data_IF_053781151989
#
_entry.id   IF_053781151989
#
_cell.length_a   1.000
_cell.length_b   1.000
_cell.length_c   1.000
_cell.angle_alpha   90.00
_cell.angle_beta   90.00
_cell.angle_gamma   90.00
#
_symmetry.space_group_name_H-M   'P 1'
#
loop_
_entity.id
_entity.type
_entity.pdbx_description
1 polymer ?
#
# COMPACT_ATOMS: atom_id res chain seq x y z
N UNK A 1 11.69 -0.16 5.20
CA UNK A 1 12.77 -1.06 6.21
C UNK A 1 13.38 -0.82 7.16
N UNK A 2 13.26 -1.43 8.08
CA UNK A 2 14.30 -1.45 9.04
C UNK A 2 14.94 -3.41 9.48
N UNK A 3 16.09 -3.32 8.36
CA UNK A 3 16.76 -4.51 9.00
C UNK A 3 17.33 -4.83 10.39
N UNK A 4 16.97 -5.91 11.30
CA UNK A 4 17.93 -5.93 12.58
C UNK A 4 18.67 -7.01 12.69
N UNK A 5 19.74 -7.51 12.23
CA UNK A 5 20.73 -8.51 12.54
C UNK A 5 20.42 -8.45 13.87
N UNK A 6 20.19 -9.96 14.32
CA UNK A 6 20.01 -11.11 15.52
C UNK A 6 20.94 -12.27 15.33
N UNK A 7 22.30 -12.53 15.73
CA UNK A 7 22.25 -13.86 15.78
C UNK A 7 21.94 -14.93 15.62
N UNK A 8 20.49 -15.06 15.63
CA UNK A 8 19.34 -15.91 16.09
C UNK A 8 18.09 -15.73 15.41
N UNK A 9 18.07 -14.90 14.32
CA UNK A 9 16.62 -14.05 13.62
C UNK A 9 15.72 -14.89 13.10
N UNK A 10 15.41 -15.57 13.55
CA UNK A 10 13.69 -16.44 13.22
C UNK A 10 12.64 -15.98 14.48
N UNK A 11 12.04 -15.11 14.02
CA UNK A 11 11.01 -14.90 15.10
C UNK A 11 9.82 -15.59 14.60
N UNK A 12 9.44 -16.26 15.93
CA UNK A 12 8.15 -17.05 15.38
C UNK A 12 7.07 -16.85 15.11
N UNK A 13 6.19 -17.64 14.79
CA UNK A 13 4.79 -17.29 14.07
C UNK A 13 4.09 -15.88 15.12
N UNK A 14 3.98 -16.57 16.38
CA UNK A 14 3.41 -15.63 17.60
C UNK A 14 4.17 -14.19 18.03
N UNK A 15 5.53 -13.81 17.48
CA UNK A 15 5.97 -12.63 17.51
C UNK A 15 5.91 -11.81 16.38
N UNK A 16 5.73 -12.84 15.25
CA UNK A 16 4.94 -11.99 13.99
C UNK A 16 3.79 -11.16 13.98
N UNK A 17 2.72 -12.18 14.39
CA UNK A 17 1.88 -11.67 14.62
C UNK A 17 1.59 -10.36 15.43
N UNK A 18 2.47 -10.47 16.59
CA UNK A 18 2.59 -9.15 17.56
C UNK A 18 3.31 -8.05 17.08
N UNK A 19 4.08 -8.26 16.21
CA UNK A 19 4.88 -6.94 15.14
C UNK A 19 4.24 -6.24 14.79
N UNK A 20 3.35 -7.18 13.53
CA UNK A 20 2.03 -6.53 12.61
C UNK A 20 1.12 -5.84 13.39
N UNK A 21 0.83 -6.22 14.40
CA UNK A 21 -0.33 -5.72 15.05
C UNK A 21 0.02 -4.27 15.53
N UNK A 22 1.70 -4.33 16.20
CA UNK A 22 2.43 -3.08 16.85
C UNK A 22 2.13 -2.04 15.61
N UNK A 23 2.92 -2.48 14.28
CA UNK A 23 3.01 -1.97 13.63
C UNK A 23 1.58 -1.22 12.38
N UNK A 24 0.40 -1.89 12.71
CA UNK A 24 -0.63 -0.89 12.34
C UNK A 24 -0.95 -0.10 13.63
N UNK A 25 -1.23 -0.46 14.81
CA UNK A 25 -1.84 0.40 15.88
C UNK A 25 -0.63 1.47 16.11
N UNK A 26 0.49 1.52 16.56
CA UNK A 26 1.46 2.26 16.93
C UNK A 26 2.16 2.87 16.07
N UNK A 27 2.56 1.79 14.72
CA UNK A 27 3.30 2.50 13.66
C UNK A 27 2.03 3.18 12.29
N UNK A 28 0.90 3.29 12.70
CA UNK A 28 0.01 3.88 11.61
C UNK A 28 0.24 3.18 10.26
N UNK A 29 0.73 1.95 10.07
CA UNK A 29 0.44 1.57 8.37
C UNK A 29 -0.62 0.88 8.78
N UNK A 30 -1.34 0.93 6.98
CA UNK A 30 -2.31 0.52 6.81
C UNK A 30 -2.01 -1.15 6.33
N UNK A 31 -1.19 -1.30 6.07
CA UNK A 31 -0.51 -2.75 5.16
C UNK A 31 0.92 -3.15 5.77
N UNK A 32 1.00 -4.19 6.52
CA UNK A 32 2.27 -4.63 7.37
C UNK A 32 2.61 -5.88 7.06
N UNK A 33 3.84 -6.87 6.90
CA UNK A 33 3.84 -8.00 6.47
C UNK A 33 5.48 -7.88 7.29
N UNK A 34 5.40 -9.05 8.17
CA UNK A 34 6.92 -9.64 8.40
C UNK A 34 7.42 -10.82 7.75
N UNK A 35 8.95 -10.66 7.08
CA UNK A 35 9.33 -11.69 6.84
C UNK A 35 10.59 -11.88 7.52
N UNK A 36 10.73 -13.16 8.25
CA UNK A 36 11.63 -13.37 8.87
C UNK A 36 12.44 -14.89 8.24
N UNK A 37 13.97 -14.26 7.79
CA UNK A 37 15.14 -15.03 7.69
C UNK A 37 15.82 -15.19 8.34
N UNK A 38 16.62 -16.07 7.93
CA UNK A 38 18.04 -16.84 8.93
C UNK A 38 18.75 -15.80 9.37
N UNK A 39 19.13 -14.44 8.80
CA UNK A 39 19.58 -13.78 8.86
C UNK A 39 19.34 -12.44 8.71
N UNK A 40 18.10 -12.13 8.38
CA UNK A 40 17.56 -10.74 8.92
C UNK A 40 16.33 -10.74 9.38
N UNK A 41 15.29 -10.13 9.77
CA UNK A 41 14.00 -9.90 10.17
C UNK A 41 13.60 -8.54 9.21
N UNK A 42 13.07 -9.30 8.13
CA UNK A 42 12.30 -7.81 7.46
C UNK A 42 11.04 -7.50 7.64
N UNK A 43 10.82 -5.88 7.32
CA UNK A 43 9.25 -5.47 7.89
C UNK A 43 8.94 -4.67 6.20
N UNK A 44 8.31 -4.89 6.24
CA UNK A 44 7.27 -4.03 4.83
C UNK A 44 5.89 -3.56 5.36
N UNK A 45 6.20 -2.08 5.55
CA UNK A 45 4.75 -1.65 5.74
C UNK A 45 4.64 -0.59 4.72
N UNK A 46 3.27 -0.13 4.76
CA UNK A 46 2.68 0.27 3.84
C UNK A 46 1.65 1.64 4.76
N UNK A 47 1.89 3.04 4.52
CA UNK A 47 1.21 3.92 5.36
C UNK A 47 1.29 5.57 4.89
N UNK A 48 0.56 6.33 5.56
CA UNK A 48 0.84 7.46 4.93
C UNK A 48 1.73 8.49 5.15
N UNK A 49 2.59 9.09 4.46
CA UNK A 49 4.01 9.91 4.85
C UNK A 49 4.91 9.80 3.66
N UNK A 50 5.82 10.87 3.58
CA UNK A 50 7.20 10.84 2.79
C UNK A 50 7.86 9.75 3.29
N UNK A 51 9.00 8.64 2.68
CA UNK A 51 9.57 8.19 2.98
C UNK A 51 10.53 7.53 4.15
N UNK A 52 11.06 9.35 4.59
CA UNK A 52 12.09 9.47 5.27
C UNK A 52 11.09 9.58 7.19
N UNK A 53 10.14 10.19 6.91
CA UNK A 53 9.12 10.32 7.81
C UNK A 53 8.49 8.64 8.14
N UNK A 54 8.12 8.29 7.28
CA UNK A 54 7.67 6.48 7.63
C UNK A 54 8.78 5.34 7.83
N UNK A 55 9.91 5.56 7.52
CA UNK A 55 11.37 5.47 7.53
C UNK A 55 11.50 5.03 9.53
N UNK A 56 11.26 6.68 9.55
CA UNK A 56 11.55 6.93 11.28
C UNK A 56 9.95 6.25 12.50
N UNK A 57 8.73 6.28 11.37
CA UNK A 57 8.07 5.88 12.42
C UNK A 57 8.23 4.46 12.61
N UNK A 58 8.50 3.46 11.56
CA UNK A 58 8.88 2.20 11.33
C UNK A 58 9.76 1.80 12.73
N UNK A 59 11.26 2.84 12.18
CA UNK A 59 12.17 2.56 13.55
C UNK A 59 12.04 2.09 14.70
N UNK A 60 11.21 3.37 15.10
CA UNK A 60 10.60 4.12 16.32
C UNK A 60 9.44 2.97 16.97
N UNK A 61 8.48 2.16 16.44
CA UNK A 61 7.76 1.27 16.56
C UNK A 61 8.63 -0.13 16.54
N UNK A 62 9.63 -0.20 15.77
CA UNK A 62 10.88 -1.49 16.08
C UNK A 62 11.40 -1.27 17.47
N UNK A 63 11.78 -0.16 17.51
CA UNK A 63 12.58 -0.03 18.91
C UNK A 63 11.80 -0.36 20.16
N UNK A 64 10.33 0.45 19.77
CA UNK A 64 9.36 -0.07 20.84
C UNK A 64 9.14 -1.33 21.12
N UNK A 65 9.06 -2.13 19.85
CA UNK A 65 8.74 -3.84 20.31
C UNK A 65 10.04 -4.13 21.00
N UNK A 66 11.21 -4.03 20.46
CA UNK A 66 12.26 -5.10 20.85
C UNK A 66 13.19 -4.02 22.23
N UNK A 67 11.80 -3.25 22.97
CA UNK A 67 12.27 -2.62 24.63
C UNK A 67 13.86 -1.72 24.07
N UNK A 68 14.27 -1.51 23.15
CA UNK A 68 15.08 -0.50 22.70
C UNK A 68 15.37 1.43 22.04
N UNK A 69 16.44 1.45 21.91
CA UNK A 69 16.33 3.29 21.38
C UNK A 69 15.82 2.82 19.82
N UNK A 70 15.83 3.95 19.23
CA UNK A 70 15.65 3.93 17.82
C UNK A 70 17.30 4.28 17.07
N UNK A 71 17.94 5.11 17.98
CA UNK A 71 19.23 4.87 17.60
C UNK A 71 20.45 3.73 18.00
N UNK A 72 20.12 2.96 18.67
CA UNK A 72 20.42 1.54 18.57
C UNK A 72 19.78 0.94 17.93
N UNK A 73 18.65 0.87 17.46
CA UNK A 73 18.67 -0.10 15.65
C UNK A 73 19.76 0.69 14.49
N UNK A 74 19.47 2.05 14.61
CA UNK A 74 19.86 2.89 13.40
C UNK A 74 21.12 1.82 12.62
N UNK A 75 22.58 1.73 13.06
CA UNK A 75 23.46 1.13 12.64
C UNK A 75 23.53 -0.10 12.02
N UNK A 76 22.37 -0.82 12.57
CA UNK A 76 22.30 -1.96 11.67
C UNK A 76 20.96 -2.12 10.70
N UNK A 77 20.02 -1.46 11.14
CA UNK A 77 19.05 -1.19 10.12
C UNK A 77 19.14 -0.62 8.58
N UNK A 78 18.79 -1.38 7.66
CA UNK A 78 18.67 -0.90 5.86
C UNK A 78 17.00 -0.59 6.14
N UNK A 79 17.00 1.26 5.54
CA UNK A 79 15.76 1.49 4.99
C UNK A 79 15.89 1.84 3.40
N UNK A 80 15.01 0.85 2.86
CA UNK A 80 14.50 0.83 1.30
C UNK A 80 12.90 1.10 1.68
N UNK A 81 12.45 2.40 0.26
CA UNK A 81 11.31 2.38 0.21
C UNK A 81 10.67 2.29 -1.29
N UNK A 82 9.15 2.35 -1.95
CA UNK A 82 8.67 2.46 -2.96
C UNK A 82 9.67 1.02 -3.61
N UNK A 83 10.09 1.56 -5.31
CA UNK A 83 10.91 0.66 -5.86
C UNK A 83 11.85 -0.51 -5.50
N UNK A 84 12.60 0.37 -4.96
CA UNK A 84 14.43 -0.11 -4.32
C UNK A 84 13.25 -1.18 -3.21
N UNK A 85 12.77 -1.24 -2.37
CA UNK A 85 11.97 -2.55 -1.50
C UNK A 85 11.66 -3.12 -2.27
N UNK A 86 10.83 -3.59 -3.43
CA UNK A 86 9.79 -3.95 -4.51
C UNK A 86 10.83 -5.29 -4.84
N UNK A 87 12.67 -4.52 -5.59
CA UNK A 87 13.48 -4.97 -6.38
C UNK A 87 14.26 -5.88 -4.96
N UNK A 88 14.21 -5.15 -4.03
CA UNK A 88 14.68 -6.02 -3.13
C UNK A 88 13.83 -7.10 -2.40
N UNK A 89 13.01 -7.12 -2.16
CA UNK A 89 11.57 -8.23 -1.35
C UNK A 89 12.09 -9.61 -2.84
N UNK A 90 11.88 -8.87 -4.16
CA UNK A 90 12.07 -10.02 -5.41
C UNK A 90 13.38 -10.35 -5.36
N UNK A 91 14.30 -9.84 -5.08
CA UNK A 91 16.02 -10.34 -5.13
C UNK A 91 16.15 -11.55 -4.16
N UNK A 92 16.01 -11.23 -3.23
CA UNK A 92 16.67 -11.66 -1.63
C UNK A 92 15.37 -13.20 -1.47
N UNK A 93 14.31 -12.96 -1.58
CA UNK A 93 12.79 -13.73 -0.99
C UNK A 93 12.94 -14.96 -1.59
N UNK A 94 12.98 -16.05 -0.68
CA UNK A 94 12.83 -17.47 -1.64
C UNK A 94 11.18 -17.62 -1.54
N UNK A 95 10.27 -17.78 -2.46
CA UNK A 95 9.14 -18.26 -3.31
C UNK A 95 8.42 -18.49 -2.16
N UNK A 96 8.78 -19.76 -1.30
CA UNK A 96 8.36 -20.64 -0.49
C UNK A 96 7.89 -19.34 1.05
N UNK A 97 9.01 -18.66 1.40
CA UNK A 97 8.64 -17.70 2.34
C UNK A 97 7.77 -16.66 2.32
N UNK A 98 7.97 -15.93 0.67
CA UNK A 98 7.08 -14.97 0.53
C UNK A 98 5.54 -15.13 0.75
N UNK A 99 4.96 -16.13 0.17
CA UNK A 99 4.13 -17.09 0.56
C UNK A 99 3.25 -17.49 1.92
N UNK A 100 4.71 -17.81 2.51
CA UNK A 100 4.18 -18.05 4.34
C UNK A 100 3.92 -16.79 5.08
N UNK A 101 4.87 -15.71 4.87
CA UNK A 101 5.02 -14.32 5.01
C UNK A 101 3.25 -13.69 5.09
N UNK A 102 3.03 -13.96 4.14
CA UNK A 102 1.61 -13.32 3.49
C UNK A 102 0.60 -14.00 3.88
N UNK A 103 0.42 -15.15 4.09
CA UNK A 103 -0.16 -15.98 4.91
C UNK A 103 -0.28 -15.68 6.25
N UNK A 104 0.78 -15.73 7.10
CA UNK A 104 1.20 -14.68 8.21
C UNK A 104 0.07 -13.51 8.33
N UNK A 105 0.56 -12.75 7.68
CA UNK A 105 -0.16 -11.12 7.50
C UNK A 105 -1.40 -11.23 6.85
N UNK A 106 -2.29 -12.09 6.63
CA UNK A 106 -3.68 -12.19 5.98
C UNK A 106 -4.17 -12.92 7.81
N UNK A 107 -3.80 -13.63 8.08
CA UNK A 107 -4.11 -13.86 9.64
C UNK A 107 -4.45 -12.92 10.55
N UNK A 108 -3.47 -11.98 10.54
CA UNK A 108 -3.05 -10.57 11.08
C UNK A 108 -3.78 -9.65 10.72
N UNK A 109 -4.48 -9.78 9.85
CA UNK A 109 -5.44 -9.34 9.10
C UNK A 109 -4.27 -7.46 8.57
N UNK A 110 -3.59 -7.92 8.40
CA UNK A 110 -2.56 -6.86 8.26
C UNK A 110 -1.81 -6.47 6.74
N UNK A 111 -2.35 -7.42 5.96
CA UNK A 111 -2.20 -7.42 4.46
C UNK A 111 -3.64 -6.63 3.92
N UNK A 112 -3.12 -5.79 3.15
CA UNK A 112 -3.93 -5.29 2.03
C UNK A 112 -3.64 -5.22 0.54
N UNK A 113 -4.21 -4.84 -0.68
CA UNK A 113 -4.29 -4.69 -1.83
C UNK A 113 -2.70 -4.27 -2.18
N UNK A 114 -1.85 -3.75 -1.69
CA UNK A 114 -0.43 -3.45 -1.69
C UNK A 114 0.38 -4.28 -1.55
N UNK A 115 0.59 -4.60 -0.37
CA UNK A 115 1.26 -5.79 0.11
C UNK A 115 0.77 -7.23 -0.73
N UNK A 116 -0.55 -7.32 -0.26
CA UNK A 116 -0.91 -8.64 -1.49
C UNK A 116 -0.57 -8.72 -2.43
N UNK A 117 -0.37 -7.61 -3.47
CA UNK A 117 -0.11 -7.82 -4.73
C UNK A 117 1.30 -8.04 -4.70
N UNK A 118 2.29 -7.45 -4.05
CA UNK A 118 3.30 -7.47 -4.38
C UNK A 118 4.07 -8.72 -3.57
N UNK A 119 3.88 -9.14 -2.88
CA UNK A 119 3.77 -10.88 -2.54
C UNK A 119 3.54 -11.74 -3.40
N UNK A 120 2.59 -11.37 -3.97
CA UNK A 120 1.99 -12.33 -4.96
C UNK A 120 2.95 -12.25 -5.98
N UNK A 121 3.36 -10.96 -6.52
CA UNK A 121 4.42 -10.79 -7.77
C UNK A 121 5.35 -11.10 -7.47
N UNK A 122 5.93 -10.94 -6.67
CA UNK A 122 7.34 -11.55 -6.10
C UNK A 122 7.37 -13.06 -5.93
N UNK A 123 6.39 -14.04 -5.29
CA UNK A 123 6.40 -15.03 -5.03
C UNK A 123 6.32 -16.27 -6.79
N UNK A 124 5.91 -15.16 -7.77
CA UNK A 124 5.60 -15.71 -9.11
C UNK A 124 6.85 -15.40 -9.75
N UNK A 125 7.78 -14.06 -9.62
CA UNK A 125 8.99 -13.84 -9.92
C UNK A 125 10.27 -14.57 -9.54
N UNK A 126 9.98 -14.82 -8.44
CA UNK A 126 11.56 -15.36 -7.75
C UNK A 126 11.23 -17.11 -8.61
N UNK A 127 10.68 -17.75 -8.59
CA UNK A 127 10.41 -19.00 -9.37
C UNK A 127 11.19 -18.58 -10.26
N UNK A 128 10.54 -17.30 -11.33
CA UNK A 128 11.11 -17.59 -12.65
C UNK A 128 12.86 -16.77 -12.52
N UNK A 129 13.14 -16.16 -11.91
CA UNK A 129 14.79 -15.68 -11.79
C UNK A 129 15.16 -16.41 -11.40
N UNK A 130 14.94 -18.13 -10.62
CA UNK A 130 16.21 -19.18 -10.28
C UNK A 130 16.11 -19.82 -11.69
N UNK A 131 17.27 -19.67 -12.62
CA UNK A 131 18.08 -20.20 -13.58
C UNK A 131 17.72 -18.96 -14.51
N UNK A 132 17.44 -18.30 -14.69
CA UNK A 132 17.95 -17.19 -15.53
C UNK A 132 18.87 -16.68 -15.92
N UNK A 133 19.12 -16.71 -17.46
CA UNK A 133 20.53 -16.19 -17.72
C UNK A 133 20.94 -14.26 -17.45
N UNK A 134 19.68 -13.76 -16.83
CA UNK A 134 19.76 -12.30 -16.59
C UNK A 134 18.54 -12.34 -15.63
N UNK A 135 19.21 -12.16 -14.58
CA UNK A 135 17.90 -11.94 -13.02
C UNK A 135 17.63 -10.53 -12.79
N UNK A 136 18.70 -9.88 -12.84
CA UNK A 136 18.34 -8.44 -12.71
C UNK A 136 17.33 -7.65 -13.54
N UNK A 137 17.71 -8.02 -15.04
CA UNK A 137 16.35 -7.18 -15.86
C UNK A 137 15.28 -8.07 -15.88
N UNK A 138 15.26 -9.34 -15.59
CA UNK A 138 13.62 -10.01 -15.08
C UNK A 138 12.93 -9.18 -14.17
N UNK A 139 13.75 -9.37 -12.84
CA UNK A 139 13.46 -8.28 -11.38
C UNK A 139 12.74 -6.79 -11.67
N UNK A 140 13.60 -6.16 -12.67
CA UNK A 140 13.35 -4.74 -12.96
C UNK A 140 12.07 -4.57 -13.77
N UNK A 141 12.14 -5.13 -15.04
CA UNK A 141 10.76 -5.74 -15.55
C UNK A 141 9.58 -6.05 -14.73
N UNK A 142 9.84 -6.60 -13.80
CA UNK A 142 8.40 -7.61 -12.82
C UNK A 142 8.09 -5.95 -11.93
N UNK A 143 9.07 -5.19 -11.51
CA UNK A 143 8.83 -4.55 -10.59
C UNK A 143 8.33 -3.67 -11.34
N UNK A 144 8.40 -3.17 -12.63
CA UNK A 144 7.69 -2.04 -13.98
C UNK A 144 6.29 -2.13 -13.72
N UNK A 145 6.00 -3.38 -14.42
CA UNK A 145 5.04 -3.78 -14.44
C UNK A 145 4.13 -3.92 -13.26
N UNK A 146 4.58 -4.24 -12.27
CA UNK A 146 3.64 -4.13 -10.75
C UNK A 146 3.66 -2.47 -10.43
N UNK A 147 4.38 -1.92 -10.67
CA UNK A 147 4.41 -0.45 -9.97
C UNK A 147 3.17 0.29 -11.07
N UNK A 148 3.49 -0.34 -12.21
CA UNK A 148 1.92 -0.06 -13.09
C UNK A 148 1.06 -0.31 -13.34
N UNK A 149 0.80 -1.40 -12.47
CA UNK A 149 -0.39 -2.59 -11.92
C UNK A 149 -0.90 -1.74 -11.17
N UNK A 150 -0.24 -1.52 -9.99
CA UNK A 150 -0.74 -1.00 -8.85
C UNK A 150 -0.88 0.37 -8.89
N UNK A 151 -0.27 0.74 -9.82
CA UNK A 151 -0.64 3.07 -10.05
C UNK A 151 -1.63 2.94 -10.41
N UNK A 152 -2.25 2.19 -11.84
CA UNK A 152 -3.46 2.24 -12.23
C UNK A 152 -4.78 1.56 -11.44
N UNK A 153 -4.74 0.34 -10.91
CA UNK A 153 -5.19 -0.18 -9.74
C UNK A 153 -5.90 0.83 -8.93
N UNK A 154 -5.07 1.86 -8.06
CA UNK A 154 -4.98 2.67 -7.13
C UNK A 154 -5.44 4.19 -7.72
N UNK A 155 -5.31 4.26 -8.79
CA UNK A 155 -6.19 5.67 -9.66
C UNK A 155 -7.94 5.16 -10.06
N UNK A 156 -7.93 3.25 -10.42
CA UNK A 156 -9.11 2.96 -10.25
C UNK A 156 -10.05 2.81 -8.97
N UNK A 157 -9.48 2.22 -8.10
CA UNK A 157 -9.93 2.78 -6.97
C UNK A 157 -10.65 3.95 -6.49
N UNK A 158 -9.57 4.76 -6.95
CA UNK A 158 -10.06 6.22 -6.23
C UNK A 158 -10.93 6.89 -6.75
N UNK A 159 -10.77 6.62 -8.11
CA UNK A 159 -12.00 7.26 -9.23
C UNK A 159 -13.42 6.79 -8.62
N UNK A 160 -13.57 5.07 -8.84
CA UNK A 160 -14.67 4.69 -8.04
C UNK A 160 -15.26 5.00 -6.92
N UNK A 161 -14.63 5.55 -5.99
CA UNK A 161 -14.93 5.90 -4.56
C UNK A 161 -15.20 7.52 -4.68
N UNK A 162 -14.00 8.46 -5.38
CA UNK A 162 -14.86 9.90 -5.51
C UNK A 162 -16.38 9.90 -6.37
N UNK A 163 -16.40 9.07 -7.27
CA UNK A 163 -18.00 8.76 -7.68
C UNK A 163 -18.70 8.32 -7.25
N UNK A 164 -18.55 7.78 -6.07
CA UNK A 164 -19.59 7.21 -5.01
C UNK A 164 -19.92 8.42 -4.30
N UNK A 165 -19.16 8.55 -3.71
CA UNK A 165 -19.41 10.17 -2.90
C UNK A 165 -19.79 11.46 -3.30
N UNK A 166 -19.49 11.90 -4.32
CA UNK A 166 -19.68 12.82 -5.61
C UNK A 166 -21.32 12.65 -6.10
N UNK A 167 -21.75 11.51 -6.33
CA UNK A 167 -22.70 10.78 -6.58
C UNK A 167 -23.88 11.05 -5.37
N UNK A 168 -23.56 10.71 -3.90
CA UNK A 168 -24.44 10.74 -3.15
C UNK A 168 -24.82 11.88 -2.93
N UNK A 169 -24.05 13.07 -2.51
CA UNK A 169 -23.59 14.20 -2.34
C UNK A 169 -24.92 15.24 -3.46
N UNK A 170 -25.14 14.73 -4.48
CA UNK A 170 -25.82 14.84 -5.84
C UNK A 170 -27.12 14.63 -5.78
N UNK A 171 -27.10 13.28 -5.33
CA UNK A 171 -28.45 13.02 -5.07
C UNK A 171 -29.40 13.38 -3.51
N UNK A 172 -28.55 13.51 -2.69
CA UNK A 172 -28.99 14.37 -1.47
C UNK A 172 -29.45 15.80 -1.98
N UNK A 173 -28.69 16.53 -2.36
CA UNK A 173 -29.05 18.01 -2.58
C UNK A 173 -29.88 17.74 -3.30
N UNK A 174 -30.33 16.84 -4.49
CA UNK A 174 -31.71 16.72 -5.52
C UNK A 174 -32.71 16.63 -4.84
N UNK A 175 -32.53 15.51 -3.68
CA UNK A 175 -33.84 15.29 -3.21
C UNK A 175 -34.05 16.12 -2.08
N UNK A 176 -33.15 17.52 -1.65
CA UNK A 176 -33.67 18.56 -1.01
C UNK A 176 -34.08 20.03 -2.00
N UNK A 177 -33.81 19.59 -3.13
CA UNK A 177 -34.30 20.92 -3.92
C UNK A 177 -35.23 20.31 -5.07
N UNK A 178 -35.62 19.48 -5.88
CA UNK A 178 -35.87 18.81 -6.60
C UNK A 178 -36.98 17.79 -6.45
N UNK A 179 -37.69 18.18 -5.51
CA UNK A 179 -38.48 17.08 -4.86
C UNK A 179 -39.85 16.64 -6.10
N UNK A 180 -40.00 17.48 -6.57
CA UNK A 180 -41.02 17.22 -7.89
C UNK A 180 -40.49 16.05 -8.89
N UNK A 181 -39.28 15.88 -8.95
CA UNK A 181 -38.95 15.05 -10.26
C UNK A 181 -38.79 13.50 -9.50
N UNK A 182 -39.48 12.81 -10.72
CA UNK A 182 -39.53 10.91 -9.78
C UNK A 182 -38.29 10.46 -9.76
N UNK A 183 -37.89 9.57 -8.43
CA UNK A 183 -36.53 9.35 -8.09
C UNK A 183 -35.80 8.70 -9.05
N UNK A 184 -36.08 8.16 -9.92
CA UNK A 184 -35.46 7.28 -11.29
C UNK A 184 -34.28 8.78 -12.05
N UNK A 185 -35.44 9.68 -12.10
CA UNK A 185 -35.21 10.92 -12.68
C UNK A 185 -33.81 11.39 -11.74
N UNK A 186 -34.12 12.00 -10.97
CA UNK A 186 -33.19 12.37 -9.92
C UNK A 186 -31.85 11.95 -9.78
N UNK A 187 -31.96 10.29 -9.89
CA UNK A 187 -30.83 9.05 -9.68
C UNK A 187 -29.88 9.63 -11.34
N UNK A 188 -30.95 9.50 -12.03
CA UNK A 188 -30.21 9.67 -13.61
C UNK A 188 -29.29 11.40 -13.24
N UNK A 189 -30.29 12.09 -13.09
CA UNK A 189 -29.70 13.55 -13.25
C UNK A 189 -28.16 13.79 -12.36
N UNK A 190 -28.62 13.04 -10.90
CA UNK A 190 -27.37 12.74 -9.77
C UNK A 190 -25.94 12.58 -10.91
N UNK A 191 -26.22 11.47 -11.22
CA UNK A 191 -25.00 10.92 -11.93
C UNK A 191 -24.58 11.41 -12.89
N UNK A 192 -25.35 12.37 -13.91
CA UNK A 192 -24.70 13.44 -15.13
C UNK A 192 -23.92 14.39 -14.52
N UNK A 193 -24.30 14.22 -12.85
CA UNK A 193 -23.98 15.77 -12.51
C UNK A 193 -22.43 15.55 -11.88
N UNK A 194 -22.59 14.56 -11.54
CA UNK A 194 -21.27 13.65 -10.67
C UNK A 194 -20.30 13.53 -11.61
N UNK A 195 -20.76 12.85 -13.14
CA UNK A 195 -19.46 12.53 -14.18
C UNK A 195 -19.34 13.90 -14.95
N UNK A 196 -19.33 15.26 -14.83
CA UNK A 196 -19.47 16.68 -15.27
C UNK A 196 -18.46 16.92 -14.13
N UNK A 197 -18.73 17.08 -12.95
CA UNK A 197 -17.94 17.68 -11.81
C UNK A 197 -16.62 16.55 -11.82
N UNK A 198 -16.53 15.50 -12.05
CA UNK A 198 -15.29 14.36 -11.51
C UNK A 198 -14.83 14.50 -13.21
N UNK A 199 -14.74 14.68 -13.93
CA UNK A 199 -14.47 14.55 -15.33
C UNK A 199 -12.90 14.71 -15.44
N UNK A 200 -12.79 16.25 -15.11
CA UNK A 200 -11.22 17.22 -14.52
C UNK A 200 -10.36 16.26 -13.53
N UNK A 201 -11.02 15.71 -12.10
CA UNK A 201 -10.07 14.99 -11.25
C UNK A 201 -9.96 13.56 -11.22
N UNK A 202 -10.81 12.63 -12.30
CA UNK A 202 -10.50 11.66 -12.84
C UNK A 202 -9.39 11.85 -13.92
N UNK A 203 -8.97 12.72 -14.50
CA UNK A 203 -7.86 13.12 -15.43
C UNK A 203 -6.67 13.29 -14.57
N UNK A 204 -6.89 13.97 -13.48
CA UNK A 204 -6.02 14.51 -12.81
C UNK A 204 -5.25 13.14 -11.82
N UNK A 205 -6.52 12.09 -11.40
CA UNK A 205 -5.93 10.69 -10.95
C UNK A 205 -5.32 9.92 -11.48
N UNK A 206 -5.88 9.94 -12.84
CA UNK A 206 -5.10 9.32 -14.14
C UNK A 206 -3.50 9.38 -14.26
N UNK A 207 -3.58 10.85 -14.56
CA UNK A 207 -2.06 11.57 -14.36
C UNK A 207 -0.82 11.42 -13.69
N UNK A 208 -1.44 11.92 -12.42
CA UNK A 208 -1.13 11.41 -11.42
C UNK A 208 -0.45 9.48 -10.85
N UNK A 209 -1.70 8.94 -11.08
CA UNK A 209 -0.90 7.32 -10.96
C UNK A 209 -0.16 7.25 -11.95
N UNK A 210 0.08 7.32 -13.51
CA UNK A 210 0.71 7.66 -14.62
C UNK A 210 2.52 7.90 -14.45
N UNK A 211 2.08 9.11 -13.44
CA UNK A 211 3.51 9.75 -13.10
C UNK A 211 3.99 8.79 -11.28
N UNK A 212 3.21 8.16 -10.92
CA UNK A 212 3.99 8.08 -9.16
C UNK A 212 3.63 9.26 -8.19
N UNK A 213 2.76 9.97 -8.79
CA UNK A 213 2.75 11.45 -7.69
C UNK A 213 1.85 11.02 -7.24
N UNK A 214 1.95 10.22 -6.10
CA UNK A 214 0.81 9.45 -5.04
C UNK A 214 0.55 11.25 -4.20
N UNK A 215 1.14 11.98 -3.80
CA UNK A 215 0.91 13.28 -3.03
C UNK A 215 -0.53 13.96 -3.68
N UNK A 216 -0.33 13.98 -4.96
CA UNK A 216 -1.35 14.26 -5.38
C UNK A 216 -2.81 13.60 -5.50
N UNK A 217 -2.64 12.35 -5.28
CA UNK A 217 -3.42 11.05 -5.03
C UNK A 217 -4.08 11.28 -3.80
N UNK A 218 -3.50 11.45 -2.80
CA UNK A 218 -3.55 11.78 -1.69
C UNK A 218 -4.28 13.19 -1.72
N UNK A 219 -4.08 14.09 -2.06
CA UNK A 219 -4.74 15.03 -2.32
C UNK A 219 -6.45 15.61 -2.55
N UNK A 220 -6.24 14.72 -3.79
CA UNK A 220 -7.91 14.31 -4.47
C UNK A 220 -8.62 13.75 -3.64
N UNK A 221 -8.04 12.43 -2.72
CA UNK A 221 -8.84 11.11 -1.74
C UNK A 221 -8.88 12.51 -0.40
N UNK A 222 -8.57 13.22 -0.18
CA UNK A 222 -8.65 14.28 0.77
C UNK A 222 -9.93 15.57 0.87
N UNK A 223 -9.79 16.30 -0.47
CA UNK A 223 -10.72 16.90 -1.21
C UNK A 223 -12.08 16.61 -1.17
N UNK A 224 -12.44 14.67 -1.85
CA UNK A 224 -13.45 14.87 -2.15
C UNK A 224 -14.25 14.17 -1.28
N UNK A 225 -13.84 13.79 0.03
CA UNK A 225 -14.12 13.60 1.00
C UNK A 225 -13.83 12.18 2.12
N UNK A 226 -14.47 11.16 2.90
CA UNK A 226 -13.96 10.00 3.42
C UNK A 226 -14.07 8.99 2.94
N UNK A 227 -14.81 8.94 1.94
CA UNK A 227 -14.98 6.98 0.97
C UNK A 227 -13.73 7.88 -0.36
N UNK A 228 -13.73 8.96 -0.92
CA UNK A 228 -12.53 8.93 -1.53
C UNK A 228 -11.10 8.84 -0.83
N UNK A 229 -11.14 9.11 0.13
CA UNK A 229 -9.72 8.91 1.27
C UNK A 229 -9.45 7.46 1.65
N UNK A 230 -10.19 6.78 1.69
CA UNK A 230 -10.56 5.31 2.17
C UNK A 230 -10.29 4.30 0.80
N UNK A 231 -10.06 4.94 0.05
CA UNK A 231 -10.18 4.11 -1.40
C UNK A 231 -8.55 4.40 -2.13
N UNK A 232 -7.72 6.13 -1.57
CA UNK A 232 -6.64 6.28 -1.89
C UNK A 232 -5.42 5.47 -2.12
N UNK A 233 -4.78 5.19 -3.17
CA UNK A 233 -3.58 4.08 -2.89
C UNK A 233 -2.65 4.88 -2.24
N UNK A 234 -1.90 3.84 -0.84
CA UNK A 234 -0.96 4.29 -0.44
C UNK A 234 0.62 3.60 -0.85
N UNK A 235 1.14 4.10 -1.41
CA UNK A 235 2.75 4.01 -2.00
C UNK A 235 3.62 5.15 -1.63
N UNK A 236 4.37 4.48 -0.33
CA UNK A 236 5.41 5.24 0.86
C UNK A 236 6.86 4.07 0.66
#
# INVERSE_FOLDING_TARGET
MAAVPSEHAVLGAEDQLRLIAALRSTGGFTEAVVLSARDAVEVYGVGLGYGHHLANRLLRTLAAYCATTPDALRPVASCLSGRQAAEHLIRTAEPGRLRDARWAAERASGIGPVLGSLFAAGSRTARVVRGAPDPERIVRTQVDAWLHETEYGAAGQLITAMHAEVFALCLAELDRFATDLEPADRSRVARAIAGRLLSQPMAVARSAARTGDFATLDLLARLLGPQARAAAPVLG
#
